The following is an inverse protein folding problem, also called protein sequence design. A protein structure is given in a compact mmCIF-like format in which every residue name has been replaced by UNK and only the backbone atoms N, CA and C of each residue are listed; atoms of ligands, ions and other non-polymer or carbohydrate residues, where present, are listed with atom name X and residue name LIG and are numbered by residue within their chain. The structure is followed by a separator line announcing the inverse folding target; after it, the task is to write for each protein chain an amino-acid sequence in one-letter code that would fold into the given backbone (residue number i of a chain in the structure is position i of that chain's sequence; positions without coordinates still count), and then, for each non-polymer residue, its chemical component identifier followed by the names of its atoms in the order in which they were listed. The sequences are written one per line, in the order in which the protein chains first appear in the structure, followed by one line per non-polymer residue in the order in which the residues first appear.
data_IF_868793727531
#
_entry.id   IF_868793727531
#
_cell.length_a   1.000
_cell.length_b   1.000
_cell.length_c   1.000
_cell.angle_alpha   90.00
_cell.angle_beta   90.00
_cell.angle_gamma   90.00
#
_symmetry.space_group_name_H-M   'P 1'
#
loop_
_entity.id
_entity.type
_entity.pdbx_description
1 polymer ?
#
# COMPACT_ATOMS: atom_id res chain seq x y z
N UNK A 1 -4.60 0.86 63.88
CA UNK A 1 -5.41 0.74 62.68
C UNK A 1 -5.59 2.19 61.72
N UNK A 2 -4.86 2.07 60.94
CA UNK A 2 -4.85 3.11 59.80
C UNK A 2 -4.43 2.74 58.65
N UNK A 3 -4.97 3.16 57.56
CA UNK A 3 -5.56 2.04 56.57
C UNK A 3 -4.29 1.87 54.85
N UNK A 4 -3.81 0.85 54.40
CA UNK A 4 -3.11 0.71 53.37
C UNK A 4 -3.94 1.13 52.35
N UNK A 5 -4.16 1.96 51.43
CA UNK A 5 -4.43 2.32 50.13
C UNK A 5 -3.80 2.03 49.22
N UNK A 6 -3.99 0.86 48.58
CA UNK A 6 -3.36 0.21 47.86
C UNK A 6 -3.27 1.33 46.11
N UNK A 7 -2.15 1.71 45.96
CA UNK A 7 -2.17 2.49 44.58
C UNK A 7 -2.10 1.82 43.10
N UNK A 8 -3.12 1.50 42.84
CA UNK A 8 -3.59 0.65 41.58
C UNK A 8 -2.55 1.48 40.51
N UNK A 9 -1.71 1.43 39.96
CA UNK A 9 -1.26 2.13 38.48
C UNK A 9 -1.54 1.36 37.41
N UNK A 10 -2.26 1.82 36.87
CA UNK A 10 -3.24 1.61 35.86
C UNK A 10 -1.91 1.79 34.79
N UNK A 11 -1.70 0.68 33.80
CA UNK A 11 -0.82 0.80 33.02
C UNK A 11 -1.35 1.36 31.76
N UNK A 12 -1.23 3.00 31.13
CA UNK A 12 -1.43 3.41 30.05
C UNK A 12 -1.14 2.29 28.64
N UNK A 13 -2.27 1.68 28.24
CA UNK A 13 -1.84 1.48 26.51
C UNK A 13 -2.73 2.63 26.14
N UNK A 14 -1.97 3.42 25.81
CA UNK A 14 -2.02 4.54 24.38
C UNK A 14 -1.84 3.41 23.15
N UNK A 15 -3.08 3.28 22.52
CA UNK A 15 -2.70 3.30 21.24
C UNK A 15 -2.25 4.21 20.51
N UNK A 16 -0.81 4.44 20.62
CA UNK A 16 -0.48 5.71 19.52
C UNK A 16 -0.66 4.83 17.86
N UNK A 17 -1.72 5.36 17.12
CA UNK A 17 -2.43 5.25 16.05
C UNK A 17 -0.73 6.04 15.48
N UNK A 18 0.18 5.74 14.68
CA UNK A 18 1.33 6.16 14.04
C UNK A 18 0.38 6.46 12.87
N UNK A 19 0.74 8.09 12.50
CA UNK A 19 0.20 8.88 11.13
C UNK A 19 1.16 8.41 10.62
N UNK A 20 1.66 8.10 9.54
CA UNK A 20 2.89 8.09 8.95
C UNK A 20 2.29 8.82 7.66
N UNK A 21 3.14 10.48 7.41
CA UNK A 21 3.28 10.88 6.19
C UNK A 21 4.64 10.92 5.23
N UNK A 22 3.72 10.27 4.29
CA UNK A 22 5.18 10.23 2.83
C UNK A 22 5.10 11.95 2.29
N UNK A 23 5.99 12.62 2.93
CA UNK A 23 6.39 13.57 1.86
C UNK A 23 7.87 13.64 1.61
N UNK A 24 7.44 13.95 -0.66
CA UNK A 24 8.80 13.46 -1.25
C UNK A 24 9.16 15.14 -1.32
N UNK A 25 10.29 15.59 -1.57
CA UNK A 25 10.99 16.74 -1.40
C UNK A 25 10.69 18.37 -1.67
N UNK A 26 10.47 18.75 -0.58
CA UNK A 26 9.82 20.10 -0.17
C UNK A 26 10.37 20.67 -1.47
N UNK A 27 9.48 21.79 -2.35
CA UNK A 27 9.39 23.15 -3.09
C UNK A 27 8.13 23.62 -2.09
N UNK A 28 9.05 25.01 -2.40
CA UNK A 28 7.91 26.14 -1.05
C UNK A 28 7.05 26.53 -2.38
N UNK A 29 5.95 26.93 -1.79
CA UNK A 29 5.21 28.25 -1.82
C UNK A 29 3.96 27.98 -2.74
N UNK A 30 2.41 28.00 -2.83
CA UNK A 30 1.37 29.07 -2.06
C UNK A 30 0.16 28.73 -1.60
N UNK A 31 -0.33 29.37 -0.74
CA UNK A 31 -1.45 28.92 0.33
C UNK A 31 -2.80 29.04 -1.05
N UNK A 32 -3.12 28.22 -1.57
CA UNK A 32 -4.04 28.07 -1.85
C UNK A 32 -5.41 27.24 -0.90
N UNK A 33 -6.39 28.16 -0.24
CA UNK A 33 -7.24 27.51 0.56
C UNK A 33 -7.79 26.27 0.15
N UNK A 34 -7.28 25.33 0.65
CA UNK A 34 -8.05 23.85 0.02
C UNK A 34 -9.37 24.14 1.01
N UNK A 35 -10.41 23.98 0.09
CA UNK A 35 -11.53 23.39 0.44
C UNK A 35 -11.18 22.27 0.73
N UNK A 36 -11.69 21.71 1.89
CA UNK A 36 -11.06 20.12 2.59
C UNK A 36 -12.14 19.56 2.03
N UNK A 37 -11.99 18.86 1.05
CA UNK A 37 -12.62 18.21 -0.06
C UNK A 37 -12.38 16.63 1.14
N UNK A 38 -13.65 16.47 1.95
CA UNK A 38 -13.52 14.63 2.49
C UNK A 38 -13.22 14.06 2.11
N UNK A 39 -12.16 13.71 2.13
CA UNK A 39 -11.41 11.86 1.70
C UNK A 39 -12.83 10.71 1.79
N UNK A 40 -12.94 10.55 0.95
CA UNK A 40 -13.66 9.28 0.67
C UNK A 40 -12.99 8.02 0.67
N UNK A 41 -13.76 6.50 1.15
CA UNK A 41 -13.22 5.74 1.14
C UNK A 41 -12.77 5.11 0.13
N UNK A 42 -11.74 4.16 0.35
CA UNK A 42 -11.63 3.06 -1.30
C UNK A 42 -11.89 2.22 -1.51
N UNK A 43 -12.71 1.92 -2.41
CA UNK A 43 -13.18 0.67 -2.76
C UNK A 43 -12.08 -0.13 -3.89
N UNK A 44 -11.73 -1.62 -3.29
CA UNK A 44 -11.21 -2.37 -3.72
C UNK A 44 -11.73 -2.84 -5.47
N UNK A 45 -11.06 -3.13 -6.13
CA UNK A 45 -10.99 -3.41 -7.63
C UNK A 45 -10.83 -5.10 -7.86
N UNK A 46 -11.81 -6.00 -7.95
CA UNK A 46 -11.15 -7.28 -9.06
C UNK A 46 -11.46 -7.00 -9.95
N UNK A 47 -10.29 -7.16 -11.14
CA UNK A 47 -10.45 -7.84 -12.31
C UNK A 47 -11.67 -8.28 -13.32
N UNK A 48 -12.21 -8.30 -13.78
CA UNK A 48 -13.12 -9.09 -14.46
C UNK A 48 -12.87 -10.72 -14.67
N UNK A 49 -12.24 -10.90 -14.91
CA UNK A 49 -11.73 -12.32 -15.29
C UNK A 49 -11.39 -12.89 -14.24
N UNK A 50 -11.46 -12.15 -13.00
CA UNK A 50 -11.64 -12.62 -11.26
C UNK A 50 -12.42 -12.41 -10.40
N UNK A 51 -13.78 -12.02 -10.61
CA UNK A 51 -14.80 -11.60 -10.39
C UNK A 51 -15.69 -12.82 -9.92
N UNK A 52 -15.77 -13.49 -10.66
CA UNK A 52 -16.67 -15.03 -10.17
C UNK A 52 -16.03 -15.95 -9.50
N UNK A 53 -14.56 -15.74 -9.44
CA UNK A 53 -13.37 -16.66 -8.87
C UNK A 53 -12.98 -16.53 -7.39
N UNK A 54 -13.10 -17.58 -6.64
CA UNK A 54 -12.66 -17.42 -5.54
C UNK A 54 -11.23 -17.29 -5.67
N UNK A 55 -10.67 -16.59 -4.36
CA UNK A 55 -9.67 -16.30 -5.08
C UNK A 55 -9.08 -15.34 -3.51
N UNK A 56 -7.92 -16.47 -2.33
CA UNK A 56 -7.84 -16.31 -1.12
C UNK A 56 -7.20 -14.68 -0.89
N UNK A 57 -6.19 -14.38 -2.04
CA UNK A 57 -5.48 -13.19 -1.69
C UNK A 57 -6.24 -11.77 -2.41
N UNK A 58 -7.23 -11.89 -3.35
CA UNK A 58 -8.12 -10.93 -3.61
C UNK A 58 -9.04 -10.53 -2.35
N UNK A 59 -9.51 -11.67 -1.61
CA UNK A 59 -10.65 -11.54 -0.54
C UNK A 59 -9.73 -11.16 0.48
N UNK A 60 -8.86 -11.43 0.99
CA UNK A 60 -7.65 -10.78 1.55
C UNK A 60 -7.42 -9.22 1.55
N UNK A 61 -7.34 -9.08 -0.07
CA UNK A 61 -7.01 -7.60 0.03
C UNK A 61 -8.26 -7.18 -0.01
N UNK A 62 -9.19 -7.53 -0.27
CA UNK A 62 -10.73 -6.73 -0.07
C UNK A 62 -10.74 -6.42 1.03
N UNK A 63 -10.52 -7.33 1.80
CA UNK A 63 -10.56 -7.46 3.73
C UNK A 63 -9.73 -6.19 4.30
N UNK A 64 -8.71 -6.02 3.82
CA UNK A 64 -7.46 -5.22 4.29
C UNK A 64 -8.20 -4.12 3.76
N UNK A 65 -8.26 -3.67 2.98
CA UNK A 65 -9.04 -2.48 2.23
C UNK A 65 -10.33 -1.57 3.10
N UNK A 66 -11.18 -2.70 3.54
CA UNK A 66 -12.56 -2.13 4.21
C UNK A 66 -11.80 -2.06 5.75
N UNK A 67 -10.99 -2.46 6.13
CA UNK A 67 -10.11 -2.31 7.16
C UNK A 67 -9.63 -0.91 7.69
N UNK A 68 -9.02 -0.68 6.37
CA UNK A 68 -7.93 0.59 5.85
C UNK A 68 -8.74 1.57 5.19
N UNK A 69 -9.65 1.60 5.14
CA UNK A 69 -10.42 2.86 3.92
C UNK A 69 -9.70 4.12 3.84
N UNK A 70 -9.13 4.87 4.59
CA UNK A 70 -8.29 5.87 4.30
C UNK A 70 -6.75 5.66 3.87
N UNK A 71 -6.94 4.49 3.33
CA UNK A 71 -4.86 4.33 3.23
C UNK A 71 -4.85 5.77 1.97
N UNK A 72 -3.69 5.93 2.38
CA UNK A 72 -3.06 7.10 1.09
C UNK A 72 -3.21 8.47 1.19
N UNK A 73 -3.02 9.64 0.52
CA UNK A 73 -2.70 10.79 0.51
C UNK A 73 -3.91 11.26 -0.66
N UNK A 74 -4.67 11.98 -0.19
CA UNK A 74 -5.23 12.46 -1.75
C UNK A 74 -4.58 13.01 -2.92
N UNK A 75 -4.74 13.42 -4.23
CA UNK A 75 -4.25 14.03 -5.24
C UNK A 75 -3.06 12.72 -5.26
N UNK A 76 -2.63 11.96 -4.94
CA UNK A 76 -1.20 11.02 -5.07
C UNK A 76 -1.61 9.28 -5.72
N UNK A 77 -1.19 8.93 -6.86
CA UNK A 77 -1.04 7.44 -7.49
C UNK A 77 0.39 7.05 -6.40
N UNK A 78 0.05 5.86 -5.62
CA UNK A 78 0.99 5.12 -4.70
C UNK A 78 0.83 3.93 -4.80
N UNK A 79 2.15 2.79 -4.34
CA UNK A 79 2.35 1.94 -4.04
C UNK A 79 1.99 1.60 -2.63
N UNK A 80 1.52 0.50 -2.05
CA UNK A 80 1.73 -0.02 -0.40
C UNK A 80 1.62 -1.10 -0.74
N UNK A 81 2.70 -1.82 0.39
CA UNK A 81 2.93 -2.95 0.82
C UNK A 81 2.22 -3.40 2.21
N UNK A 82 1.59 -4.42 2.38
CA UNK A 82 0.82 -4.85 3.52
C UNK A 82 1.43 -5.61 4.56
N UNK A 83 2.97 -5.73 3.59
CA UNK A 83 3.09 -6.74 4.87
C UNK A 83 3.17 -8.34 4.52
N UNK A 84 2.02 -8.61 3.20
CA UNK A 84 2.00 -10.01 3.15
C UNK A 84 2.72 -10.97 1.21
N UNK A 85 3.38 -12.16 1.82
CA UNK A 85 3.73 -12.95 0.49
C UNK A 85 2.96 -14.17 0.65
N UNK A 86 2.57 -14.54 -0.02
CA UNK A 86 2.44 -16.00 -0.25
C UNK A 86 3.19 -16.71 -1.78
N UNK A 87 2.14 -18.31 -2.08
CA UNK A 87 3.02 -18.51 -3.24
C UNK A 87 3.72 -20.14 -2.71
N UNK A 88 4.39 -21.00 -3.27
CA UNK A 88 4.63 -21.92 -3.08
C UNK A 88 6.49 -21.85 -3.02
N UNK A 89 7.23 -22.82 -3.81
CA UNK A 89 9.01 -22.86 -3.88
C UNK A 89 8.82 -22.37 -5.00
N UNK A 90 8.42 -22.35 -5.90
CA UNK A 90 8.52 -22.09 -7.20
C UNK A 90 8.28 -20.88 -8.10
N UNK A 91 6.96 -20.60 -7.20
CA UNK A 91 6.60 -19.25 -7.68
C UNK A 91 6.11 -18.23 -6.15
N UNK A 92 6.89 -17.67 -5.70
CA UNK A 92 6.34 -16.34 -4.39
C UNK A 92 6.65 -15.74 -4.83
N UNK A 93 5.66 -14.69 -4.36
CA UNK A 93 4.98 -13.65 -4.88
C UNK A 93 4.84 -12.60 -3.28
N UNK A 94 5.19 -11.06 -3.48
CA UNK A 94 5.09 -10.33 -2.07
C UNK A 94 3.47 -9.16 -2.78
N UNK A 95 2.48 -9.61 -2.03
CA UNK A 95 0.98 -8.50 -2.40
C UNK A 95 1.50 -7.10 -1.97
N UNK A 96 1.35 -6.23 -2.95
CA UNK A 96 1.41 -4.88 -3.14
C UNK A 96 -0.14 -4.50 -3.52
N UNK A 97 -0.49 -3.38 -3.53
CA UNK A 97 -1.14 -2.87 -3.59
C UNK A 97 -1.18 -1.11 -4.27
N UNK A 98 -1.86 -1.03 -5.71
CA UNK A 98 -1.77 0.80 -6.40
C UNK A 98 -3.36 1.08 -6.20
N UNK A 99 -3.03 2.06 -5.32
CA UNK A 99 -3.71 3.01 -4.57
C UNK A 99 -4.05 4.42 -5.73
N UNK A 100 -5.20 4.45 -6.09
CA UNK A 100 -5.71 5.56 -6.71
C UNK A 100 -6.31 6.70 -6.48
N UNK A 101 -5.65 8.34 -5.90
CA UNK A 101 -6.27 8.97 -4.80
C UNK A 101 -6.17 10.05 -5.86
N UNK A 102 -6.11 10.15 -6.89
CA UNK A 102 -5.68 11.48 -7.81
C UNK A 102 -7.19 11.38 -8.34
N UNK A 103 -7.63 12.36 -9.29
CA UNK A 103 -8.76 12.28 -10.04
C UNK A 103 -8.64 11.68 -11.45
N UNK A 104 -7.89 11.40 -11.79
CA UNK A 104 -7.46 10.62 -13.57
C UNK A 104 -8.42 9.50 -13.26
N UNK A 105 -8.68 8.78 -13.61
CA UNK A 105 -8.78 7.09 -13.86
C UNK A 105 -7.45 6.96 -14.67
N UNK A 106 -7.26 5.45 -14.25
CA UNK A 106 -6.22 4.40 -15.09
C UNK A 106 -6.73 3.41 -15.62
N UNK A 107 -7.13 3.36 -16.95
CA UNK A 107 -7.70 2.72 -17.81
C UNK A 107 -7.37 1.98 -18.78
N UNK A 108 -5.82 1.98 -18.70
CA UNK A 108 -4.90 1.28 -19.85
C UNK A 108 -3.81 0.88 -19.02
N UNK A 109 -3.16 -0.75 -19.49
CA UNK A 109 -1.85 -0.57 -19.28
C UNK A 109 -0.71 0.56 -18.80
N UNK A 110 -0.26 -0.24 -18.27
CA UNK A 110 1.17 0.73 -17.87
C UNK A 110 2.27 0.04 -17.45
N UNK A 111 3.23 0.77 -17.10
CA UNK A 111 4.28 0.35 -16.19
C UNK A 111 4.71 1.16 -15.04
N UNK A 112 5.67 1.41 -14.18
CA UNK A 112 6.13 2.21 -13.49
C UNK A 112 7.49 1.38 -12.69
N UNK A 113 8.57 2.06 -11.99
CA UNK A 113 9.83 2.03 -11.32
C UNK A 113 9.21 2.15 -10.07
N UNK A 114 9.33 0.68 -9.28
CA UNK A 114 9.27 0.30 -8.03
C UNK A 114 10.67 0.62 -7.21
N UNK A 115 10.87 0.90 -6.10
CA UNK A 115 12.16 0.58 -5.22
C UNK A 115 11.55 0.31 -3.76
N UNK A 116 12.36 -0.54 -2.88
CA UNK A 116 11.89 -0.59 -1.31
C UNK A 116 12.72 -1.34 -0.38
N UNK A 117 13.27 -0.40 0.39
CA UNK A 117 14.17 -0.36 0.65
C UNK A 117 14.09 -0.29 2.68
N UNK A 118 15.02 -1.45 2.62
CA UNK A 118 14.36 -1.36 4.53
C UNK A 118 15.61 -1.75 5.48
N UNK A 119 15.57 -0.64 5.98
CA UNK A 119 17.10 -0.31 7.14
C UNK A 119 18.25 -0.01 6.44
N UNK A 120 17.92 0.85 5.61
CA UNK A 120 19.36 1.36 4.08
C UNK A 120 19.81 0.26 3.36
N UNK A 121 19.05 -1.11 3.42
CA UNK A 121 19.09 -2.28 2.51
C UNK A 121 18.18 -2.50 1.45
N UNK A 122 18.42 -2.60 -0.24
CA UNK A 122 17.63 -2.47 -1.24
C UNK A 122 16.93 -4.06 -1.21
N UNK A 123 15.61 -3.98 -1.03
CA UNK A 123 14.88 -4.95 -1.18
C UNK A 123 14.57 -4.83 -3.10
N UNK A 124 13.85 -4.18 -3.39
CA UNK A 124 13.96 -3.85 -4.73
C UNK A 124 14.39 -2.55 -5.44
N UNK A 125 15.04 -2.56 -6.04
CA UNK A 125 16.01 -1.74 -6.79
C UNK A 125 15.40 -1.64 -8.19
N UNK A 126 15.17 -0.06 -8.51
CA UNK A 126 14.85 0.01 -9.96
C UNK A 126 14.15 -1.41 -10.65
N UNK A 127 13.42 -1.69 -9.71
CA UNK A 127 12.38 -3.05 -10.72
C UNK A 127 11.43 -2.25 -11.67
N UNK A 128 11.32 -2.69 -12.67
CA UNK A 128 9.98 -2.30 -13.51
C UNK A 128 8.62 -3.15 -13.22
N UNK A 129 7.92 -2.75 -12.99
CA UNK A 129 6.53 -3.00 -12.53
C UNK A 129 5.88 -3.03 -13.66
N UNK A 130 4.70 -4.03 -14.54
CA UNK A 130 3.81 -3.70 -15.25
C UNK A 130 2.57 -3.77 -14.35
N UNK A 131 1.69 -2.69 -14.88
CA UNK A 131 0.35 -3.37 -14.65
C UNK A 131 -0.20 -2.88 -15.82
N UNK A 132 -1.47 -4.45 -15.57
CA UNK A 132 -2.45 -4.77 -16.77
C UNK A 132 -3.70 -4.28 -16.28
N UNK A 133 -4.79 -4.27 -16.94
CA UNK A 133 -5.94 -3.84 -16.74
C UNK A 133 -6.75 -5.15 -16.74
N UNK A 134 -6.04 -5.89 -17.39
CA UNK A 134 -6.93 -7.22 -17.65
C UNK A 134 -6.43 -8.30 -16.31
N UNK A 135 -5.37 -7.85 -15.57
CA UNK A 135 -4.88 -8.39 -14.36
C UNK A 135 -5.38 -7.95 -13.12
N UNK A 136 -5.33 -6.79 -12.70
CA UNK A 136 -5.46 -5.57 -11.65
C UNK A 136 -7.03 -4.85 -12.26
N UNK A 137 -7.58 -4.67 -12.99
CA UNK A 137 -8.52 -4.13 -12.87
C UNK A 137 -8.20 -2.48 -13.44
N UNK A 138 -9.92 -1.60 -13.84
CA UNK A 138 -9.57 -0.20 -13.85
C UNK A 138 -9.45 0.45 -12.65
N UNK A 139 -8.90 1.60 -12.70
CA UNK A 139 -8.55 1.98 -11.43
C UNK A 139 -8.98 3.68 -11.30
N UNK A 140 -10.20 3.69 -11.02
CA UNK A 140 -11.05 4.46 -10.71
C UNK A 140 -10.82 5.53 -9.81
N UNK A 141 -10.77 6.84 -9.35
CA UNK A 141 -10.88 7.40 -8.66
C UNK A 141 -11.24 6.92 -6.93
N UNK A 142 -10.17 6.95 -5.94
CA UNK A 142 -10.21 6.32 -5.08
C UNK A 142 -10.82 4.75 -4.74
N UNK A 143 -10.02 4.43 -5.44
CA UNK A 143 -9.67 2.67 -5.76
C UNK A 143 -8.35 2.28 -5.42
N UNK A 144 -8.46 1.06 -5.32
CA UNK A 144 -7.42 0.26 -4.96
C UNK A 144 -7.01 -1.13 -5.46
N UNK A 145 -6.17 -1.71 -6.37
CA UNK A 145 -6.17 -2.78 -6.99
C UNK A 145 -4.80 -3.49 -6.31
N UNK A 146 -4.99 -4.66 -6.48
CA UNK A 146 -3.95 -5.82 -5.89
C UNK A 146 -2.96 -6.01 -7.18
N UNK A 147 -1.67 -6.32 -6.74
CA UNK A 147 -0.58 -6.86 -7.39
C UNK A 147 0.79 -7.49 -7.29
N UNK A 148 0.16 -8.74 -7.44
CA UNK A 148 1.18 -9.90 -6.85
C UNK A 148 2.52 -9.31 -7.86
N UNK A 149 3.64 -9.21 -7.04
CA UNK A 149 5.03 -9.02 -7.65
C UNK A 149 5.77 -10.07 -7.31
N UNK A 150 6.38 -11.27 -8.42
CA UNK A 150 7.32 -12.14 -8.26
C UNK A 150 8.63 -11.68 -7.41
N UNK A 151 9.03 -12.62 -6.46
CA UNK A 151 9.90 -12.72 -5.68
C UNK A 151 11.13 -13.51 -5.73
N UNK A 152 12.16 -13.65 -5.04
CA UNK A 152 13.31 -14.81 -4.64
C UNK A 152 12.94 -15.41 -3.07
N UNK A 153 13.18 -15.90 -2.92
CA UNK A 153 13.55 -16.96 -1.46
C UNK A 153 14.19 -15.99 -0.51
N UNK A 154 15.14 -15.05 -1.01
CA UNK A 154 15.65 -14.21 0.00
C UNK A 154 15.18 -12.84 0.04
N UNK A 155 14.47 -12.39 -0.84
CA UNK A 155 13.60 -11.23 -0.46
C UNK A 155 12.45 -11.58 0.08
N UNK A 156 11.78 -12.77 -0.09
CA UNK A 156 10.30 -13.30 1.02
C UNK A 156 10.99 -12.96 2.66
N UNK A 157 12.66 -13.79 2.48
CA UNK A 157 12.95 -13.99 4.49
C UNK A 157 12.98 -12.82 4.62
N UNK A 158 13.78 -11.55 3.92
CA UNK A 158 13.65 -10.18 4.06
C UNK A 158 12.88 -9.14 4.43
N UNK A 159 11.61 -10.14 3.74
CA UNK A 159 9.95 -9.08 4.30
C UNK A 159 9.88 -9.57 5.37
N UNK A 160 9.71 -10.73 5.57
CA UNK A 160 9.01 -11.54 6.64
C UNK A 160 10.07 -10.89 7.87
N UNK A 161 11.08 -10.54 8.03
CA UNK A 161 11.98 -10.02 9.10
C UNK A 161 11.49 -8.60 9.46
N UNK A 162 10.85 -7.83 8.52
CA UNK A 162 10.12 -6.46 8.55
C UNK A 162 8.92 -6.42 9.75
N UNK A 163 9.35 -5.97 10.57
CA UNK A 163 8.64 -5.57 11.87
C UNK A 163 8.79 -3.96 12.41
N UNK A 164 9.50 -3.32 11.70
CA UNK A 164 9.62 -1.58 12.22
C UNK A 164 8.97 -1.43 10.56
N UNK A 165 7.89 -1.12 10.31
CA UNK A 165 7.89 0.03 9.07
C UNK A 165 8.26 1.37 9.02
N UNK A 166 8.56 2.36 10.14
CA UNK A 166 9.01 3.10 10.09
C UNK A 166 10.46 3.42 9.38
N UNK A 167 11.40 1.89 9.11
CA UNK A 167 12.66 1.99 8.42
C UNK A 167 12.22 1.66 6.95
N UNK A 168 11.12 1.25 6.25
CA UNK A 168 10.56 0.81 5.08
C UNK A 168 10.66 2.44 4.53
N UNK A 169 11.64 2.42 3.27
CA UNK A 169 11.29 3.17 2.30
C UNK A 169 10.84 3.17 0.63
N UNK A 170 9.33 3.27 0.33
CA UNK A 170 9.12 3.13 -0.75
C UNK A 170 9.26 4.36 -1.92
N UNK A 171 9.34 3.68 -2.90
CA UNK A 171 9.49 4.61 -4.15
C UNK A 171 8.19 3.92 -5.35
N UNK A 172 8.15 5.02 -5.58
CA UNK A 172 6.92 4.76 -6.72
C UNK A 172 7.43 6.08 -7.98
N UNK A 173 7.70 6.11 -8.89
CA UNK A 173 8.17 6.82 -9.97
C UNK A 173 7.54 6.37 -11.82
N UNK A 174 7.91 7.59 -12.44
CA UNK A 174 7.92 7.13 -13.88
C UNK A 174 6.67 6.26 -14.21
N UNK A 175 5.42 6.54 -13.59
CA UNK A 175 4.35 6.23 -14.53
C UNK A 175 4.14 6.42 -15.72
N UNK A 176 3.89 5.51 -16.62
CA UNK A 176 3.95 5.72 -18.01
C UNK A 176 2.85 4.89 -18.39
N UNK A 177 1.82 5.16 -19.64
CA UNK A 177 0.67 4.54 -20.44
C UNK A 177 1.37 3.47 -21.54
N UNK A 178 1.43 1.97 -21.54
CA UNK A 178 1.70 1.49 -22.55
C UNK A 178 0.95 2.54 -23.85
N UNK A 179 1.78 2.16 -24.74
CA UNK A 179 1.50 2.20 -26.13
C UNK A 179 0.21 1.84 -26.61
N UNK A 180 -0.43 2.14 -27.18
CA UNK A 180 -2.00 1.04 -27.84
C UNK A 180 -1.98 0.10 -29.23
#
# INVERSE_FOLDING_TARGET
MKKIIVLMTSLLLLTGCVKVSFTGPKKEEKTSQSTSRKKEPLTFVRADQYKDQNNEVLEASEKFIKEHPMLGEPGKLFVFFPGYTFGDEENRFALFFIVNRTTTTIDRDGSFVLNLEYDGEPLFKDVTVDYEINESGVLKPNTVAAMPIKITKEQEEKMKSMNDSSKAKMSFNDFKFKDK
#
